data_IF_185690730139
#
_entry.id   IF_185690730139
#
_cell.length_a   1.000
_cell.length_b   1.000
_cell.length_c   1.000
_cell.angle_alpha   90.00
_cell.angle_beta   90.00
_cell.angle_gamma   90.00
#
_symmetry.space_group_name_H-M   'P 1'
#
loop_
_entity.id
_entity.type
_entity.pdbx_description
1 polymer ?
#
# COMPACT_ATOMS: atom_id res chain seq x y z
N UNK A 1 8.25 -3.42 -24.93
CA UNK A 1 8.16 -4.81 -24.36
C UNK A 1 7.69 -4.40 -22.65
N UNK A 2 6.72 -4.45 -22.59
CA UNK A 2 6.08 -4.48 -21.39
C UNK A 2 5.58 -5.32 -20.65
N UNK A 3 5.05 -6.61 -21.23
CA UNK A 3 4.86 -7.17 -21.17
C UNK A 3 4.85 -8.30 -19.61
N UNK A 4 3.99 -8.24 -19.25
CA UNK A 4 3.51 -9.41 -17.89
C UNK A 4 2.99 -8.05 -16.40
N UNK A 5 1.72 -7.73 -16.97
CA UNK A 5 1.38 -7.46 -15.23
C UNK A 5 0.07 -8.50 -15.47
N UNK A 6 0.12 -9.59 -15.49
CA UNK A 6 -0.87 -10.84 -15.05
C UNK A 6 -1.05 -10.84 -13.57
N UNK A 7 -2.28 -10.58 -12.89
CA UNK A 7 -2.83 -11.05 -12.09
C UNK A 7 -1.90 -11.93 -10.92
N UNK A 8 -1.39 -11.23 -9.96
CA UNK A 8 -1.19 -12.43 -8.84
C UNK A 8 -0.81 -11.09 -7.81
N UNK A 9 -1.55 -11.80 -6.45
CA UNK A 9 -1.65 -11.14 -5.35
C UNK A 9 -1.88 -9.69 -4.65
N UNK A 10 -2.93 -10.15 -4.04
CA UNK A 10 -3.44 -8.91 -3.03
C UNK A 10 -2.30 -8.76 -1.78
N UNK A 11 -1.47 -7.88 -2.32
CA UNK A 11 -0.48 -7.44 -1.27
C UNK A 11 1.01 -8.14 -1.42
N UNK A 12 1.88 -7.58 -2.46
CA UNK A 12 3.39 -7.55 -2.20
C UNK A 12 3.95 -7.20 -1.90
N UNK A 13 4.59 -7.50 -0.23
CA UNK A 13 6.03 -7.38 -0.19
C UNK A 13 7.17 -7.33 -0.72
N UNK A 14 7.04 -5.84 -1.90
CA UNK A 14 8.24 -5.92 -2.89
C UNK A 14 8.47 -5.10 -2.36
N UNK A 15 10.16 -4.74 -3.40
CA UNK A 15 10.92 -3.97 -2.84
C UNK A 15 11.19 -3.54 -5.05
N UNK A 16 11.02 -1.94 -4.67
CA UNK A 16 11.21 -1.66 -6.08
C UNK A 16 11.95 -0.63 -6.17
N UNK A 17 13.38 -1.04 -6.34
CA UNK A 17 14.50 0.46 -7.11
C UNK A 17 13.86 1.34 -7.88
N UNK A 18 14.34 2.31 -7.80
CA UNK A 18 13.78 3.76 -8.69
C UNK A 18 15.42 4.43 -8.79
N UNK A 19 15.91 4.39 -9.68
CA UNK A 19 17.00 5.35 -10.59
C UNK A 19 16.41 6.41 -10.94
N UNK A 20 15.30 6.93 -11.56
CA UNK A 20 14.54 8.08 -11.90
C UNK A 20 12.93 8.08 -11.67
N UNK A 21 12.86 9.13 -10.88
CA UNK A 21 10.92 9.42 -10.92
C UNK A 21 10.89 10.91 -10.38
N UNK A 22 9.82 11.49 -10.24
CA UNK A 22 9.49 13.06 -10.26
C UNK A 22 10.19 14.01 -10.96
N UNK A 23 10.76 13.49 -12.21
CA UNK A 23 11.53 14.35 -13.14
C UNK A 23 12.80 14.47 -13.03
N UNK A 24 13.36 13.60 -12.08
CA UNK A 24 14.95 13.80 -11.96
C UNK A 24 15.36 12.56 -11.41
N UNK A 25 16.93 12.60 -11.20
CA UNK A 25 17.78 11.56 -11.28
C UNK A 25 17.23 11.28 -9.41
N UNK A 26 17.52 9.93 -9.26
CA UNK A 26 17.16 9.85 -7.78
C UNK A 26 17.65 8.30 -7.22
N UNK A 27 17.74 7.74 -5.96
CA UNK A 27 18.39 6.31 -6.02
C UNK A 27 16.95 6.09 -4.48
N UNK A 28 15.78 5.33 -5.01
CA UNK A 28 14.63 5.58 -4.25
C UNK A 28 14.10 3.95 -3.96
N UNK A 29 14.39 3.66 -2.99
CA UNK A 29 13.53 2.22 -2.61
C UNK A 29 11.99 2.38 -2.07
N UNK A 30 11.32 1.53 -2.72
CA UNK A 30 9.63 1.85 -3.00
C UNK A 30 9.12 0.62 -2.47
N UNK A 31 9.12 0.23 -1.07
CA UNK A 31 7.98 -0.81 -0.23
C UNK A 31 7.40 -0.77 -0.37
N UNK A 32 6.46 -1.79 -1.10
CA UNK A 32 4.67 -2.37 -1.49
C UNK A 32 4.91 -2.89 -0.62
N UNK A 33 3.56 -2.55 0.74
CA UNK A 33 3.13 -3.26 1.72
C UNK A 33 1.73 -3.57 1.15
N UNK A 34 1.41 -5.14 1.76
CA UNK A 34 0.04 -5.80 2.05
C UNK A 34 -0.69 -4.70 2.68
N UNK A 35 -2.11 -4.73 2.21
CA UNK A 35 -2.87 -3.64 3.41
C UNK A 35 -3.26 -4.30 4.38
N UNK A 36 -3.51 -6.18 4.64
CA UNK A 36 -3.44 -7.01 5.75
C UNK A 36 -2.09 -7.25 6.79
N UNK A 37 -1.05 -6.81 6.17
CA UNK A 37 0.01 -6.84 6.70
C UNK A 37 -0.06 -5.70 7.51
N UNK A 38 -0.33 -4.21 7.04
CA UNK A 38 -0.43 -2.95 7.91
C UNK A 38 -1.32 -2.78 8.79
N UNK A 39 -2.57 -3.46 8.72
CA UNK A 39 -3.60 -3.92 9.68
C UNK A 39 -3.39 -4.74 10.29
N UNK A 40 -2.96 -5.96 10.82
CA UNK A 40 -1.92 -6.33 11.60
C UNK A 40 -0.97 -5.41 12.44
N UNK A 41 -0.19 -4.89 11.89
CA UNK A 41 0.32 -3.77 12.64
C UNK A 41 -0.38 -3.05 13.36
N UNK A 42 -1.20 -2.51 12.74
CA UNK A 42 -2.12 -1.27 13.32
C UNK A 42 -2.88 -2.06 14.25
N UNK A 43 -3.34 -3.37 14.49
CA UNK A 43 -4.12 -4.21 15.79
C UNK A 43 -3.00 -4.65 16.49
N UNK A 44 -1.76 -4.83 16.30
CA UNK A 44 -0.48 -5.15 17.24
C UNK A 44 -0.30 -3.62 17.96
N UNK A 45 -0.24 -2.69 17.76
CA UNK A 45 0.03 -1.19 18.27
C UNK A 45 -1.11 -0.72 18.90
N UNK A 46 -2.47 -2.00 19.40
CA UNK A 46 -3.41 -1.54 20.14
C UNK A 46 -4.59 -0.37 19.78
N UNK A 47 -4.54 -0.39 18.29
CA UNK A 47 -5.75 0.31 17.94
C UNK A 47 -6.43 -0.79 17.51
N UNK A 48 -7.72 -0.66 16.90
CA UNK A 48 -8.73 -1.28 16.51
C UNK A 48 -8.99 -0.94 15.13
N UNK A 49 -9.01 -1.61 13.85
CA UNK A 49 -9.28 -1.63 12.33
C UNK A 49 -10.65 -1.66 12.55
N UNK A 50 -11.42 -0.21 11.89
CA UNK A 50 -12.70 -0.13 11.66
C UNK A 50 -13.24 -0.70 10.20
N UNK A 51 -12.30 -0.26 9.14
CA UNK A 51 -12.81 -0.71 8.08
C UNK A 51 -11.72 -0.30 7.24
N UNK A 52 -11.73 -1.10 5.97
CA UNK A 52 -10.43 -1.42 5.34
C UNK A 52 -11.40 -0.84 3.76
N UNK A 53 -10.53 -0.23 2.96
CA UNK A 53 -11.46 -0.32 1.53
C UNK A 53 -9.59 -0.50 0.29
N UNK A 54 -10.04 -1.32 -0.81
CA UNK A 54 -9.06 -1.34 -1.34
C UNK A 54 -9.69 -1.08 -3.04
N UNK A 55 -9.15 -0.33 -3.48
CA UNK A 55 -9.75 0.87 -4.37
C UNK A 55 -8.70 0.38 -5.85
N UNK A 56 -9.63 -0.12 -7.20
CA UNK A 56 -8.70 -0.18 -7.97
C UNK A 56 -8.73 1.30 -8.74
N UNK A 57 -7.05 1.15 -9.31
CA UNK A 57 -6.66 2.45 -10.17
C UNK A 57 -7.62 3.25 -10.67
N UNK A 58 -7.68 4.58 -10.60
CA UNK A 58 -8.21 5.26 -11.57
C UNK A 58 -7.29 5.76 -12.97
N UNK A 59 -8.14 6.53 -13.74
CA UNK A 59 -7.13 6.86 -15.08
C UNK A 59 -6.48 8.40 -14.80
N UNK A 60 -6.33 8.81 -13.86
CA UNK A 60 -5.33 9.85 -13.14
C UNK A 60 -4.02 9.19 -12.66
N UNK A 61 -4.32 8.56 -12.30
CA UNK A 61 -3.06 7.44 -11.72
C UNK A 61 -2.12 6.37 -12.94
N UNK A 62 -0.51 7.53 -12.93
CA UNK A 62 -0.18 6.96 -13.73
C UNK A 62 0.08 5.65 -13.76
N UNK A 63 0.14 4.98 -14.97
CA UNK A 63 0.38 3.53 -15.50
C UNK A 63 1.31 3.17 -14.38
N UNK A 64 1.01 1.76 -13.91
CA UNK A 64 1.58 1.17 -12.57
C UNK A 64 2.01 1.63 -11.45
N UNK A 65 0.79 2.72 -11.25
CA UNK A 65 0.58 2.69 -9.54
C UNK A 65 -0.65 1.67 -9.65
N UNK A 66 -0.47 0.76 -8.54
CA UNK A 66 -1.27 -0.56 -8.07
C UNK A 66 -2.19 -0.01 -7.02
N UNK A 67 -3.39 -0.83 -7.07
CA UNK A 67 -4.45 -0.57 -5.98
C UNK A 67 -4.03 -0.06 -4.94
N UNK A 68 -5.01 0.85 -4.28
CA UNK A 68 -4.79 2.02 -3.36
C UNK A 68 -5.23 1.27 -2.16
N UNK A 69 -5.27 1.08 -0.83
CA UNK A 69 -5.55 0.47 0.17
C UNK A 69 -5.72 1.91 1.42
N UNK A 70 -6.92 1.96 1.86
CA UNK A 70 -7.48 3.00 2.85
C UNK A 70 -7.66 2.05 4.28
N UNK A 71 -7.08 2.58 5.38
CA UNK A 71 -7.57 1.95 6.33
C UNK A 71 -8.53 3.01 7.38
N UNK A 72 -9.40 2.64 8.06
CA UNK A 72 -9.60 3.37 9.43
C UNK A 72 -9.54 2.50 11.04
N UNK A 73 -8.80 3.14 11.41
CA UNK A 73 -8.35 2.35 12.99
C UNK A 73 -8.73 3.77 14.23
N UNK A 74 -9.14 3.12 15.19
CA UNK A 74 -9.94 3.51 16.41
C UNK A 74 -8.71 3.22 17.50
N UNK A 75 -8.65 4.61 18.29
CA UNK A 75 -7.93 4.14 19.57
C UNK A 75 -8.87 3.60 20.33
N UNK A 76 -8.72 2.66 21.32
CA UNK A 76 -9.56 2.08 22.12
C UNK A 76 -9.66 2.92 22.99
N UNK A 77 -10.96 2.98 23.40
CA UNK A 77 -11.31 4.30 24.83
C UNK A 77 -10.48 3.84 26.00
N UNK A 78 -9.62 5.16 26.50
CA UNK A 78 -8.87 4.87 27.89
C UNK A 78 -9.12 4.17 28.87
N UNK A 79 -9.27 3.12 29.50
CA UNK A 79 -9.60 2.45 30.35
C UNK A 79 -9.22 3.16 31.84
N UNK A 80 -10.83 4.01 32.09
CA UNK A 80 -10.27 4.28 33.46
C UNK A 80 -10.82 3.65 34.71
#
# INVERSE_FOLDING_TARGET
MMSDLESSDIGGDRLRHLDHAYGHDLSLDVYWTSPDRIAELVTGAGMAVTARLVREPDEQERFGQGRQAYLLARRPPATG
#
